data_IF_411637293238
#
_entry.id   IF_411637293238
#
_cell.length_a   1.000
_cell.length_b   1.000
_cell.length_c   1.000
_cell.angle_alpha   90.00
_cell.angle_beta   90.00
_cell.angle_gamma   90.00
#
_symmetry.space_group_name_H-M   'P 1'
#
loop_
_entity.id
_entity.type
_entity.pdbx_description
1 polymer ?
#
# COMPACT_ATOMS: atom_id res chain seq x y z
N UNK A 1 30.90 -20.06 -1.12
CA UNK A 1 29.89 -19.79 -0.95
C UNK A 1 29.16 -20.18 -1.24
N UNK A 2 29.36 -19.68 -0.94
CA UNK A 2 28.31 -19.49 -1.00
C UNK A 2 27.06 -19.08 -0.85
N UNK A 3 27.72 -19.41 -0.63
CA UNK A 3 26.36 -19.05 -0.04
C UNK A 3 25.95 -18.06 0.54
N UNK A 4 26.65 -17.80 0.56
CA UNK A 4 26.64 -16.60 1.32
C UNK A 4 25.15 -15.97 0.52
N UNK A 5 25.12 -16.23 -0.59
CA UNK A 5 24.24 -14.96 -1.50
C UNK A 5 22.75 -15.77 -0.42
N UNK A 6 22.78 -17.22 -0.01
CA UNK A 6 21.60 -17.35 -0.14
C UNK A 6 21.37 -16.96 1.51
N UNK A 7 22.40 -15.56 1.90
CA UNK A 7 21.62 -15.48 3.08
C UNK A 7 21.28 -14.19 2.75
N UNK A 8 20.73 -13.68 1.70
CA UNK A 8 20.29 -12.48 1.36
C UNK A 8 18.97 -12.93 1.61
N UNK A 9 18.17 -12.15 2.54
CA UNK A 9 16.45 -12.20 2.44
C UNK A 9 16.04 -11.63 1.08
N UNK A 10 15.01 -12.15 0.63
CA UNK A 10 14.08 -11.57 -0.03
C UNK A 10 13.27 -10.49 0.58
N UNK A 11 13.38 -9.22 -0.48
CA UNK A 11 12.92 -8.07 0.50
C UNK A 11 11.28 -8.51 -0.38
N UNK A 12 10.08 -8.49 0.07
CA UNK A 12 8.96 -8.24 -0.06
C UNK A 12 8.58 -6.93 -1.12
N UNK A 13 8.47 -7.18 -2.59
CA UNK A 13 7.88 -6.31 -3.34
C UNK A 13 6.82 -6.29 -3.15
N UNK A 14 6.32 -4.82 -4.00
CA UNK A 14 4.31 -4.98 -4.64
C UNK A 14 4.11 -3.96 -5.20
N UNK A 15 3.71 -4.13 -5.86
CA UNK A 15 3.48 -3.01 -7.04
C UNK A 15 2.58 -1.84 -6.46
N UNK A 16 2.49 -0.69 -6.46
CA UNK A 16 1.88 0.85 -6.39
C UNK A 16 0.73 0.71 -7.73
N UNK A 17 -0.35 1.16 -6.83
CA UNK A 17 -1.57 0.97 -7.92
C UNK A 17 -1.51 2.68 -8.85
N UNK A 18 -0.50 3.26 -8.21
CA UNK A 18 -0.70 4.47 -8.99
C UNK A 18 0.12 4.16 -10.20
N UNK A 19 1.57 4.47 -10.02
CA UNK A 19 2.82 4.45 -10.95
C UNK A 19 3.42 2.79 -11.65
N UNK A 20 2.00 1.69 -11.05
CA UNK A 20 2.51 0.46 -11.51
C UNK A 20 3.98 -0.20 -11.17
N UNK A 21 4.87 0.40 -10.38
CA UNK A 21 6.26 0.35 -10.17
C UNK A 21 6.18 -0.67 -8.93
N UNK A 22 6.77 -1.32 -8.76
CA UNK A 22 7.18 -2.86 -8.01
C UNK A 22 8.42 -2.13 -6.93
N UNK A 23 8.19 -2.39 -5.83
CA UNK A 23 8.81 -1.72 -4.90
C UNK A 23 8.94 -2.09 -3.33
N UNK A 24 10.07 -2.11 -2.42
CA UNK A 24 9.68 -3.17 -1.58
C UNK A 24 8.61 -2.20 -0.69
N UNK A 25 7.99 -3.13 0.05
CA UNK A 25 6.24 -3.31 0.84
C UNK A 25 6.62 -2.08 1.79
N UNK A 26 7.73 -2.04 2.38
CA UNK A 26 8.07 -0.79 3.68
C UNK A 26 7.96 0.55 2.93
N UNK A 27 8.31 0.79 1.69
CA UNK A 27 8.68 1.29 1.15
C UNK A 27 6.98 2.48 0.50
N UNK A 28 5.98 1.78 0.52
CA UNK A 28 4.52 1.91 0.03
C UNK A 28 4.13 2.36 1.44
N UNK A 29 2.52 2.61 0.93
CA UNK A 29 1.75 2.66 2.16
C UNK A 29 0.68 1.71 1.66
N UNK A 30 0.25 0.80 2.86
CA UNK A 30 -0.16 -0.50 2.76
C UNK A 30 -2.09 -0.14 3.29
N UNK A 31 -2.80 0.03 2.24
CA UNK A 31 -4.37 0.02 2.59
C UNK A 31 -4.75 -1.45 2.88
N UNK A 32 -5.50 -1.51 3.73
CA UNK A 32 -5.73 -3.05 4.30
C UNK A 32 -7.65 -3.29 4.41
N UNK A 33 -7.91 -4.33 4.05
CA UNK A 33 -9.43 -4.81 4.14
C UNK A 33 -8.93 -6.16 4.92
N UNK A 34 -9.44 -5.96 6.61
CA UNK A 34 -9.62 -7.05 7.47
C UNK A 34 -10.64 -8.55 6.90
N UNK A 35 -10.38 -9.02 7.20
CA UNK A 35 -11.04 -10.48 6.97
C UNK A 35 -13.14 -9.95 7.27
N UNK A 36 -13.07 -9.13 8.46
CA UNK A 36 -14.12 -8.70 9.05
C UNK A 36 -14.90 -7.72 7.71
N UNK A 37 -14.09 -6.87 7.02
CA UNK A 37 -14.32 -5.90 6.27
C UNK A 37 -14.32 -4.90 6.20
N UNK A 38 -13.41 -4.77 7.76
CA UNK A 38 -13.07 -3.04 7.96
C UNK A 38 -11.93 -2.43 7.14
N UNK A 39 -11.83 -1.26 6.36
CA UNK A 39 -10.56 -0.88 6.00
C UNK A 39 -9.67 0.49 6.44
N UNK A 40 -8.04 -0.32 6.92
CA UNK A 40 -7.22 0.94 7.20
C UNK A 40 -6.17 0.38 7.00
N UNK A 41 -5.50 1.82 7.42
CA UNK A 41 -4.32 1.89 7.30
C UNK A 41 -3.34 1.15 7.86
N UNK A 42 -1.99 0.38 7.22
CA UNK A 42 -1.62 -0.51 8.20
C UNK A 42 -0.19 0.15 8.00
N UNK A 43 0.83 0.50 9.21
CA UNK A 43 1.72 1.30 8.88
C UNK A 43 3.38 0.30 9.15
N UNK A 44 3.03 -0.90 9.90
CA UNK A 44 3.64 -1.86 10.41
C UNK A 44 4.00 -3.20 9.40
N UNK A 45 2.71 -3.34 9.04
CA UNK A 45 2.73 -4.55 8.01
C UNK A 45 2.39 -5.65 8.68
N UNK A 46 1.58 -5.26 9.78
CA UNK A 46 1.02 -6.88 10.67
C UNK A 46 -0.61 -7.19 10.38
N UNK A 47 -0.95 -6.12 10.08
CA UNK A 47 -2.40 -6.16 9.78
C UNK A 47 -3.33 -7.28 8.91
N UNK A 48 -3.69 -8.22 9.48
CA UNK A 48 -4.25 -9.23 8.46
C UNK A 48 -5.42 -9.11 7.83
N UNK A 49 -5.46 -9.57 6.15
CA UNK A 49 -6.17 -9.21 5.31
C UNK A 49 -5.69 -8.67 4.03
N UNK A 50 -6.32 -8.47 3.11
CA UNK A 50 -6.03 -8.46 1.46
C UNK A 50 -5.80 -6.84 1.87
N UNK A 51 -4.00 -6.64 1.02
CA UNK A 51 -3.31 -5.23 0.74
C UNK A 51 -3.59 -4.92 -0.41
N UNK A 52 -3.65 -3.28 -0.20
CA UNK A 52 -3.28 -2.54 -1.59
C UNK A 52 -2.48 -1.72 -1.17
N UNK A 53 -1.26 -1.32 -2.49
CA UNK A 53 0.14 -0.58 -2.23
C UNK A 53 -0.11 0.88 -3.24
N UNK A 54 0.63 1.97 -2.26
CA UNK A 54 1.01 3.12 -3.41
C UNK A 54 2.30 3.69 -2.08
N UNK A 55 2.69 4.08 -3.68
CA UNK A 55 3.24 5.43 -3.60
C UNK A 55 3.32 6.24 -2.46
N UNK A 56 4.45 6.93 -1.68
CA UNK A 56 3.48 8.08 -0.54
C UNK A 56 4.14 9.06 -1.30
N UNK A 57 3.39 9.26 -2.34
CA UNK A 57 3.30 10.38 -3.36
C UNK A 57 2.31 10.99 -3.76
N UNK A 58 2.02 11.78 -3.72
CA UNK A 58 0.82 12.90 -3.90
C UNK A 58 0.38 12.16 -5.18
N UNK A 59 1.30 12.13 -6.50
CA UNK A 59 0.58 12.03 -7.86
C UNK A 59 0.39 10.86 -7.74
N UNK A 60 1.18 9.36 -7.10
CA UNK A 60 0.65 8.11 -7.32
C UNK A 60 -0.64 8.49 -6.70
N UNK A 61 -0.57 8.37 -5.31
CA UNK A 61 -2.23 8.67 -4.66
C UNK A 61 -3.28 9.37 -5.69
N UNK A 62 -3.39 10.30 -6.02
CA UNK A 62 -4.35 10.30 -7.29
C UNK A 62 -4.78 9.72 -8.09
N UNK A 63 -3.71 9.28 -8.58
CA UNK A 63 -3.98 8.25 -9.87
C UNK A 63 -4.55 7.32 -9.41
N UNK A 64 -3.85 6.65 -8.03
CA UNK A 64 -5.00 5.48 -7.56
C UNK A 64 -6.70 5.78 -7.33
N UNK A 65 -6.62 6.91 -6.67
CA UNK A 65 -8.24 7.01 -6.60
C UNK A 65 -8.98 7.17 -7.35
N UNK A 66 -8.45 8.02 -9.06
CA UNK A 66 -9.48 8.61 -9.90
C UNK A 66 -9.20 7.50 -10.56
N UNK A 67 -8.79 6.42 -10.83
CA UNK A 67 -8.81 5.29 -11.11
C UNK A 67 -9.68 4.17 -10.31
N UNK A 68 -10.01 4.30 -9.09
CA UNK A 68 -10.89 3.72 -8.52
C UNK A 68 -10.05 2.10 -8.31
N UNK A 69 -8.56 1.91 -8.04
CA UNK A 69 -7.76 0.76 -8.05
C UNK A 69 -7.35 0.57 -7.07
N UNK A 70 -7.90 1.34 -5.30
CA UNK A 70 -7.83 0.75 -4.28
C UNK A 70 -8.59 -0.34 -4.11
N UNK A 71 -9.88 0.51 -4.55
CA UNK A 71 -11.29 0.14 -4.53
C UNK A 71 -11.51 -1.24 -4.92
N UNK A 72 -10.93 -1.48 -6.46
CA UNK A 72 -11.10 -2.55 -7.03
C UNK A 72 -10.25 -3.53 -6.64
N UNK A 73 -9.12 -3.51 -5.94
CA UNK A 73 -8.42 -4.46 -5.51
C UNK A 73 -9.01 -5.00 -4.00
N UNK A 74 -9.43 -4.01 -3.34
CA UNK A 74 -10.31 -4.10 -2.06
C UNK A 74 -11.42 -5.07 -2.13
N UNK A 75 -12.24 -4.87 -3.55
CA UNK A 75 -13.15 -5.07 -3.76
C UNK A 75 -14.51 -4.27 -2.75
N UNK A 76 -14.31 -3.40 -2.64
CA UNK A 76 -15.17 -2.51 -1.94
C UNK A 76 -15.32 -1.15 -1.73
N UNK A 77 -15.85 -0.50 -1.33
CA UNK A 77 -16.07 0.75 -1.38
C UNK A 77 -14.94 1.36 -0.21
N UNK A 78 -13.99 2.22 -0.61
CA UNK A 78 -13.45 2.90 0.48
C UNK A 78 -13.72 4.13 1.26
N UNK A 79 -13.31 4.40 2.42
CA UNK A 79 -14.27 5.50 3.20
C UNK A 79 -13.60 6.57 2.91
N UNK A 80 -14.01 7.58 2.73
CA UNK A 80 -13.30 8.98 2.27
C UNK A 80 -11.91 9.09 3.28
N UNK A 81 -12.55 8.72 4.71
CA UNK A 81 -11.66 9.02 5.72
C UNK A 81 -10.13 8.59 5.73
N UNK A 82 -10.39 7.25 5.31
CA UNK A 82 -9.23 6.62 4.58
C UNK A 82 -8.36 7.15 3.86
N UNK A 83 -8.73 7.85 2.83
CA UNK A 83 -8.31 8.69 1.36
C UNK A 83 -7.92 10.00 2.55
N UNK A 84 -8.75 10.65 3.52
CA UNK A 84 -8.27 11.96 4.01
C UNK A 84 -6.78 11.34 4.60
N UNK A 85 -6.61 10.20 5.29
CA UNK A 85 -5.27 9.42 6.19
C UNK A 85 -4.48 9.63 5.48
N UNK A 86 -4.66 9.14 3.88
CA UNK A 86 -3.25 8.40 3.08
C UNK A 86 -3.44 9.80 2.66
N UNK A 87 -3.35 11.02 2.39
CA UNK A 87 -3.48 12.27 2.25
C UNK A 87 -2.38 12.69 3.10
N UNK A 88 -3.23 12.93 3.97
CA UNK A 88 -2.44 13.38 5.75
C UNK A 88 -1.18 13.04 5.61
N UNK A 89 -1.11 11.67 5.28
CA UNK A 89 0.40 11.11 5.47
C UNK A 89 1.30 11.11 4.99
N UNK A 90 1.04 11.09 3.40
CA UNK A 90 1.95 11.57 2.22
C UNK A 90 2.10 13.39 2.16
N UNK A 91 1.58 14.20 2.76
CA UNK A 91 1.60 15.38 2.98
C UNK A 91 2.80 15.60 4.44
N UNK A 92 2.63 14.82 5.12
CA UNK A 92 3.31 14.68 6.63
C UNK A 92 4.63 14.22 6.39
N UNK A 93 4.85 13.06 5.17
CA UNK A 93 6.46 12.14 5.03
C UNK A 93 7.64 12.99 4.07
N UNK A 94 6.19 14.11 2.87
CA UNK A 94 7.30 14.99 2.31
C UNK A 94 8.31 16.35 2.89
#
# INVERSE_FOLDING_TARGET
MDNKMQKIKKIPMRQCLGCNEHKPKKELIRVVRSPEGEISLDFNGKKSGRGAYICPSEICFKKARKSNRIANILECSIPEEIYDEMQKRIAEGE
#
